data_IF_382835060766
#
_entry.id   IF_382835060766
#
_cell.length_a   1.000
_cell.length_b   1.000
_cell.length_c   1.000
_cell.angle_alpha   90.00
_cell.angle_beta   90.00
_cell.angle_gamma   90.00
#
_symmetry.space_group_name_H-M   'P 1'
#
loop_
_entity.id
_entity.type
_entity.pdbx_description
1 polymer ?
#
# COMPACT_ATOMS: atom_id res chain seq x y z
N UNK A 1 68.56 8.05 29.74
CA UNK A 1 69.52 9.24 29.93
C UNK A 1 68.44 10.29 29.64
N UNK A 2 68.90 11.66 30.60
CA UNK A 2 68.14 12.75 30.63
C UNK A 2 67.10 13.39 30.02
N UNK A 3 66.18 13.95 30.68
CA UNK A 3 66.17 14.44 32.32
C UNK A 3 64.76 15.51 32.31
N UNK A 4 64.43 15.18 33.30
CA UNK A 4 63.19 16.02 34.04
C UNK A 4 63.53 17.53 34.14
N UNK A 5 62.81 18.15 34.23
CA UNK A 5 62.88 19.48 34.61
C UNK A 5 61.17 19.90 34.79
N UNK A 6 60.88 19.89 35.71
CA UNK A 6 59.77 20.34 37.02
C UNK A 6 59.97 22.30 37.38
N UNK A 7 59.01 22.89 37.18
CA UNK A 7 59.32 24.15 37.23
C UNK A 7 57.66 24.57 37.99
N UNK A 8 58.29 25.06 39.26
CA UNK A 8 57.05 25.26 40.36
C UNK A 8 56.83 26.18 40.88
N UNK A 9 55.87 27.09 40.45
CA UNK A 9 54.62 27.89 41.35
C UNK A 9 54.90 29.55 41.85
N UNK A 10 54.17 30.61 41.82
CA UNK A 10 53.59 30.44 43.14
C UNK A 10 51.97 30.85 43.29
N UNK A 11 51.57 30.48 43.93
CA UNK A 11 49.98 30.89 44.61
C UNK A 11 49.79 32.38 44.67
N UNK A 12 49.01 33.10 43.79
CA UNK A 12 48.74 34.61 44.81
C UNK A 12 46.83 34.77 44.88
N UNK A 13 46.38 34.03 46.31
CA UNK A 13 45.67 34.07 46.79
C UNK A 13 44.93 35.97 46.49
N UNK A 14 43.77 35.82 45.67
CA UNK A 14 43.07 37.24 45.55
C UNK A 14 41.15 37.21 46.21
N UNK A 15 41.21 37.26 47.17
CA UNK A 15 40.05 37.29 48.01
C UNK A 15 39.38 38.56 47.18
N UNK A 16 37.83 38.63 46.79
CA UNK A 16 37.00 39.12 45.98
C UNK A 16 36.04 39.22 46.17
N UNK A 17 35.17 39.78 46.85
CA UNK A 17 33.67 39.31 47.56
C UNK A 17 32.58 39.62 46.31
N UNK A 18 32.17 38.37 46.19
CA UNK A 18 31.06 38.48 45.26
C UNK A 18 29.74 38.38 45.96
N UNK A 19 29.05 39.85 45.67
CA UNK A 19 27.63 40.31 46.01
C UNK A 19 26.90 39.24 45.18
N UNK A 20 26.16 38.19 45.93
CA UNK A 20 24.94 38.22 45.01
C UNK A 20 24.03 38.94 44.94
N UNK A 21 23.71 39.20 43.58
CA UNK A 21 22.32 39.78 43.02
C UNK A 21 21.78 38.86 42.71
N UNK A 22 20.38 38.56 43.15
CA UNK A 22 20.22 37.34 42.98
C UNK A 22 18.82 37.65 41.47
N UNK A 23 18.95 37.29 40.60
CA UNK A 23 17.59 37.25 39.17
C UNK A 23 16.21 37.42 39.97
N UNK A 24 15.69 38.41 40.23
CA UNK A 24 14.50 37.96 39.75
C UNK A 24 13.97 36.99 39.03
N UNK A 25 13.23 36.20 39.58
CA UNK A 25 12.22 35.38 38.17
C UNK A 25 11.20 35.99 37.53
N UNK A 26 11.43 36.76 36.56
CA UNK A 26 10.55 37.17 35.34
C UNK A 26 9.62 35.83 35.17
N UNK A 27 8.60 35.97 36.03
CA UNK A 27 7.29 35.65 35.84
C UNK A 27 7.25 35.47 33.66
N UNK A 28 7.50 34.18 33.16
CA UNK A 28 7.78 34.58 31.82
C UNK A 28 6.09 34.22 31.95
N UNK A 29 5.48 35.36 31.41
CA UNK A 29 3.39 35.14 31.03
C UNK A 29 3.90 34.68 29.43
N UNK A 30 3.53 33.20 29.74
CA UNK A 30 3.07 32.24 28.65
C UNK A 30 1.74 32.74 27.74
N UNK A 31 2.30 33.77 27.33
CA UNK A 31 0.86 34.16 26.41
C UNK A 31 0.97 32.94 25.24
N UNK A 32 -0.12 32.22 25.25
CA UNK A 32 -0.50 30.84 24.55
C UNK A 32 0.39 31.20 23.10
N UNK A 33 1.41 30.35 22.80
CA UNK A 33 2.13 30.48 21.21
C UNK A 33 1.28 30.12 20.40
N UNK A 34 0.35 31.14 19.56
CA UNK A 34 -0.90 30.88 18.46
C UNK A 34 -0.52 30.24 17.68
N UNK A 35 1.21 29.47 17.25
CA UNK A 35 1.80 29.09 16.17
C UNK A 35 0.83 27.87 16.26
N UNK A 36 0.15 27.60 15.13
CA UNK A 36 -0.42 26.12 14.83
C UNK A 36 1.17 25.32 14.37
N UNK A 37 1.18 24.21 15.28
CA UNK A 37 1.86 22.96 15.30
C UNK A 37 1.88 22.44 13.96
N UNK A 38 3.13 22.18 12.95
CA UNK A 38 3.07 22.02 11.50
C UNK A 38 3.22 20.35 11.69
N UNK A 39 2.96 19.75 10.84
CA UNK A 39 2.65 18.21 10.57
C UNK A 39 4.01 17.72 10.21
N UNK A 40 4.70 18.50 9.53
CA UNK A 40 6.11 18.56 8.89
C UNK A 40 7.25 18.43 9.91
N UNK A 41 7.11 18.81 10.82
CA UNK A 41 7.90 19.23 12.44
C UNK A 41 7.87 17.91 13.25
N UNK A 42 7.36 16.77 13.41
CA UNK A 42 6.70 15.40 13.83
C UNK A 42 7.65 14.42 12.64
N UNK A 43 8.21 13.34 13.56
CA UNK A 43 8.51 12.47 13.17
C UNK A 43 7.68 11.40 12.36
N UNK A 44 7.59 10.49 11.39
CA UNK A 44 6.72 9.27 10.83
C UNK A 44 6.01 8.55 11.10
N UNK A 45 7.10 7.98 12.80
CA UNK A 45 6.67 6.64 13.21
C UNK A 45 5.34 6.39 13.71
N UNK A 46 4.34 7.15 14.03
CA UNK A 46 2.91 6.53 14.06
C UNK A 46 2.70 6.39 12.86
N UNK A 47 2.82 7.15 11.70
CA UNK A 47 2.06 6.11 10.29
C UNK A 47 2.75 4.81 9.92
N UNK A 48 4.47 4.94 9.75
CA UNK A 48 4.74 3.89 10.02
C UNK A 48 4.24 2.18 10.45
N UNK A 49 4.45 2.48 12.03
CA UNK A 49 4.30 1.38 13.09
C UNK A 49 2.70 1.04 12.69
N UNK A 50 1.42 2.14 12.26
CA UNK A 50 0.28 1.80 12.19
C UNK A 50 -0.01 0.94 10.35
N UNK A 51 1.21 0.98 9.66
CA UNK A 51 1.12 0.53 8.28
C UNK A 51 2.06 -0.93 8.30
N UNK A 52 2.70 -1.01 9.40
CA UNK A 52 3.29 -2.21 9.45
C UNK A 52 2.19 -3.56 10.24
N UNK A 53 1.54 -2.39 11.11
CA UNK A 53 0.42 -3.27 11.85
C UNK A 53 -0.26 -3.54 10.87
N UNK A 54 -0.66 -2.79 9.98
CA UNK A 54 -2.24 -3.06 8.72
C UNK A 54 -1.55 -4.08 7.72
N UNK A 55 -0.09 -4.37 7.42
CA UNK A 55 0.30 -5.41 6.44
C UNK A 55 0.50 -6.81 7.41
N UNK A 56 0.65 -6.79 8.60
CA UNK A 56 0.40 -7.76 9.70
C UNK A 56 -1.02 -8.23 9.69
N UNK A 57 -1.72 -7.61 9.77
CA UNK A 57 -3.33 -7.97 10.10
C UNK A 57 -4.24 -8.16 8.95
N UNK A 58 -3.26 -8.24 7.93
CA UNK A 58 -3.82 -8.02 6.20
C UNK A 58 -3.43 -9.40 5.95
N UNK A 59 -2.51 -9.49 6.00
CA UNK A 59 -1.55 -10.93 5.73
C UNK A 59 -2.23 -12.47 5.97
N UNK A 60 -3.28 -12.06 7.18
CA UNK A 60 -4.46 -13.20 7.45
C UNK A 60 -5.57 -13.14 7.10
N UNK A 61 -5.60 -11.95 6.63
CA UNK A 61 -7.02 -11.40 6.82
C UNK A 61 -8.06 -11.76 5.21
N UNK A 62 -8.93 -13.25 5.87
CA UNK A 62 -9.32 -13.59 4.31
C UNK A 62 -10.04 -12.76 3.58
N UNK A 63 -10.68 -12.11 2.46
CA UNK A 63 -11.25 -11.56 1.94
C UNK A 63 -10.31 -10.28 1.09
N UNK A 64 -9.83 -9.91 2.01
CA UNK A 64 -9.54 -8.88 1.42
C UNK A 64 -8.32 -8.66 0.57
N UNK A 65 -8.20 -10.12 -0.02
CA UNK A 65 -7.53 -9.81 -1.47
C UNK A 65 -8.36 -9.71 -2.86
N UNK A 66 -7.94 -8.80 -3.69
CA UNK A 66 -6.64 -8.09 -4.04
C UNK A 66 -7.38 -6.92 -4.02
N UNK A 67 -8.86 -6.29 -3.23
CA UNK A 67 -9.58 -5.18 -3.94
C UNK A 67 -9.53 -4.30 -2.36
N UNK A 68 -9.94 -5.22 -1.71
CA UNK A 68 -10.51 -4.85 -0.29
C UNK A 68 -9.45 -4.18 0.53
N UNK A 69 -8.15 -4.58 0.42
CA UNK A 69 -7.11 -4.25 1.23
C UNK A 69 -6.62 -3.08 0.57
N UNK A 70 -5.72 -2.74 -0.57
CA UNK A 70 -5.93 -1.23 -1.25
C UNK A 70 -7.42 -0.46 -0.81
N UNK A 71 -8.38 -0.44 -0.92
CA UNK A 71 -9.29 0.31 -0.53
C UNK A 71 -8.90 0.68 0.83
N UNK A 72 -9.16 -0.61 2.17
CA UNK A 72 -8.52 -0.31 3.40
C UNK A 72 -7.83 0.97 3.26
N UNK A 73 -6.74 0.88 3.13
CA UNK A 73 -5.69 1.68 2.80
C UNK A 73 -5.65 3.51 2.12
N UNK A 74 -6.75 3.53 1.31
CA UNK A 74 -7.28 4.83 0.38
C UNK A 74 -7.81 5.67 1.80
N UNK A 75 -8.85 4.73 2.30
CA UNK A 75 -9.62 5.25 3.64
C UNK A 75 -9.03 5.70 4.62
N UNK A 76 -8.19 5.07 5.12
CA UNK A 76 -7.22 5.72 6.11
C UNK A 76 -6.43 6.82 6.12
N UNK A 77 -5.62 6.55 4.46
CA UNK A 77 -5.28 7.55 3.94
C UNK A 77 -5.62 9.09 4.21
N UNK A 78 -6.99 8.60 3.74
CA UNK A 78 -7.77 9.82 3.43
C UNK A 78 -8.41 10.28 4.65
N UNK A 79 -8.82 9.83 6.29
CA UNK A 79 -8.46 10.10 6.77
C UNK A 79 -7.54 11.07 7.73
N UNK A 80 -6.47 10.33 7.30
CA UNK A 80 -4.87 10.96 7.99
C UNK A 80 -4.69 12.38 7.16
N UNK A 81 -4.69 12.47 5.70
CA UNK A 81 -4.61 13.39 5.44
C UNK A 81 -5.42 14.30 5.43
N UNK A 82 -7.02 14.46 6.00
CA UNK A 82 -8.17 15.59 5.81
C UNK A 82 -7.71 15.80 7.67
N UNK A 83 -7.44 14.95 8.14
CA UNK A 83 -7.46 15.09 9.43
C UNK A 83 -6.05 16.07 9.91
N UNK A 84 -4.82 16.08 9.14
CA UNK A 84 -3.87 16.73 9.27
C UNK A 84 -3.76 17.74 8.48
N UNK A 85 -4.62 18.40 7.60
CA UNK A 85 -4.84 19.28 6.62
C UNK A 85 -4.28 20.75 7.26
N UNK A 86 -4.87 20.72 8.42
CA UNK A 86 -4.39 22.19 8.89
C UNK A 86 -3.18 22.24 9.27
N UNK A 87 -2.65 21.21 9.75
CA UNK A 87 -1.11 20.77 10.05
C UNK A 87 -0.09 21.20 8.60
N UNK A 88 -0.61 21.38 7.25
CA UNK A 88 -0.23 20.89 6.68
C UNK A 88 -0.13 21.86 5.64
N UNK A 89 0.05 23.23 5.14
CA UNK A 89 -0.40 24.32 4.75
C UNK A 89 0.22 24.52 3.30
N UNK A 90 1.01 23.88 2.90
CA UNK A 90 1.12 23.53 1.47
C UNK A 90 0.79 22.73 0.40
N UNK A 91 -0.25 21.88 1.36
CA UNK A 91 -1.53 21.42 0.82
C UNK A 91 -2.55 21.62 1.20
N UNK A 92 -3.58 21.40 0.30
CA UNK A 92 -5.24 21.66 0.54
C UNK A 92 -6.15 20.29 0.43
N UNK A 93 -7.38 20.59 1.36
CA UNK A 93 -7.99 19.28 1.37
C UNK A 93 -9.29 19.35 0.17
N UNK A 94 -8.89 17.87 0.14
CA UNK A 94 -9.54 17.14 -1.41
C UNK A 94 -11.16 16.49 -0.79
N UNK A 95 -11.36 17.27 0.30
CA UNK A 95 -12.81 16.47 0.82
C UNK A 95 -13.97 17.04 0.07
N UNK A 96 -13.79 17.84 -0.63
CA UNK A 96 -14.63 18.81 -1.87
C UNK A 96 -15.22 18.04 -3.22
N UNK A 97 -14.08 17.33 -3.60
CA UNK A 97 -14.43 16.20 -4.62
C UNK A 97 -15.04 14.87 -4.27
N UNK A 98 -15.44 15.15 -3.08
CA UNK A 98 -15.87 13.41 -2.55
C UNK A 98 -17.73 13.93 -2.42
N UNK A 99 -18.37 14.20 -2.66
CA UNK A 99 -20.26 14.18 -2.19
C UNK A 99 -20.29 13.20 -1.41
N UNK A 100 -20.90 13.77 -0.28
CA UNK A 100 -21.09 13.37 0.82
C UNK A 100 -20.28 13.13 2.27
N UNK A 101 -19.01 13.33 1.79
CA UNK A 101 -17.64 13.73 2.99
C UNK A 101 -18.10 14.66 3.81
N UNK A 102 -18.16 14.45 5.00
CA UNK A 102 -18.30 15.61 5.40
C UNK A 102 -17.33 16.22 6.52
N UNK A 103 -16.02 16.27 6.51
CA UNK A 103 -14.47 16.77 7.71
C UNK A 103 -15.20 17.76 8.10
N UNK A 104 -14.95 17.36 9.63
CA UNK A 104 -14.78 18.65 10.74
C UNK A 104 -14.29 19.45 10.66
N UNK A 105 -14.31 20.40 11.22
CA UNK A 105 -13.31 21.33 11.47
C UNK A 105 -12.32 20.99 12.77
N UNK A 106 -11.23 22.05 12.51
CA UNK A 106 -10.45 22.31 13.62
C UNK A 106 -11.63 23.29 15.10
N UNK A 107 -10.88 23.24 16.14
CA UNK A 107 -11.65 24.24 16.87
C UNK A 107 -10.54 25.74 16.51
N UNK A 108 -11.48 26.77 16.13
CA UNK A 108 -10.32 28.07 15.78
C UNK A 108 -9.47 28.56 17.30
N UNK A 109 -8.47 28.59 17.24
CA UNK A 109 -7.36 28.81 18.02
C UNK A 109 -6.74 27.93 18.89
N UNK A 110 -7.24 26.71 18.85
CA UNK A 110 -6.97 25.82 19.72
C UNK A 110 -5.62 24.81 19.05
N UNK A 111 -4.75 24.08 19.78
CA UNK A 111 -3.36 23.67 19.55
C UNK A 111 -3.84 21.74 19.45
N UNK A 112 -3.49 21.59 18.23
CA UNK A 112 -3.56 20.21 18.29
C UNK A 112 -1.99 19.40 17.34
N UNK A 113 -2.11 18.34 18.12
CA UNK A 113 -1.16 16.99 18.22
C UNK A 113 -1.24 16.26 17.06
N UNK A 114 -0.37 16.27 15.49
CA UNK A 114 -1.14 15.67 14.41
C UNK A 114 -0.33 14.18 14.85
N UNK A 115 0.32 13.73 15.63
CA UNK A 115 0.62 12.48 15.61
C UNK A 115 -0.53 11.37 16.88
N UNK A 116 -1.09 12.52 17.67
CA UNK A 116 -2.70 11.99 18.08
C UNK A 116 -4.12 11.70 16.98
N UNK A 117 -3.51 13.08 16.48
CA UNK A 117 -5.26 13.11 14.88
C UNK A 117 -4.95 11.46 14.21
N UNK A 118 -3.48 10.87 14.02
CA UNK A 118 -3.12 9.38 13.13
C UNK A 118 -3.35 8.85 13.80
N UNK A 119 -2.81 8.27 15.44
CA UNK A 119 -3.08 7.44 16.20
C UNK A 119 -4.48 7.06 16.06
N UNK A 120 -5.40 8.01 16.49
CA UNK A 120 -7.05 7.81 16.54
C UNK A 120 -7.71 7.49 15.47
N UNK A 121 -7.70 7.90 14.57
CA UNK A 121 -8.03 7.55 13.07
C UNK A 121 -7.62 6.49 12.29
N UNK A 122 -6.39 6.15 13.37
CA UNK A 122 -5.81 4.32 12.82
C UNK A 122 -6.77 3.47 13.73
N UNK A 123 -6.66 3.75 14.81
CA UNK A 123 -6.93 2.93 15.88
C UNK A 123 -8.70 2.61 16.03
N UNK A 124 -9.34 3.93 15.08
CA UNK A 124 -10.70 3.75 15.16
C UNK A 124 -11.18 3.28 13.74
N UNK A 125 -10.30 2.96 12.81
CA UNK A 125 -10.70 2.86 11.57
C UNK A 125 -9.90 1.32 10.86
N UNK A 126 -8.89 0.95 11.59
CA UNK A 126 -8.64 -0.44 11.19
C UNK A 126 -9.24 -1.84 11.88
N UNK A 127 -10.05 -1.93 12.64
CA UNK A 127 -10.75 -2.93 13.45
C UNK A 127 -12.23 -2.73 12.34
N UNK A 128 -12.89 -1.21 12.02
CA UNK A 128 -13.65 -1.85 11.02
C UNK A 128 -13.27 -2.20 9.78
N UNK A 129 -12.37 -2.04 9.19
CA UNK A 129 -11.81 -2.16 7.77
C UNK A 129 -11.56 -4.05 8.07
N UNK A 130 -10.91 -4.56 9.18
CA UNK A 130 -10.63 -5.75 9.49
C UNK A 130 -11.52 -6.69 10.62
N UNK A 131 -12.92 -6.46 10.18
CA UNK A 131 -14.05 -7.03 10.93
C UNK A 131 -13.87 -8.21 11.59
N UNK A 132 -12.97 -9.16 10.71
CA UNK A 132 -12.05 -10.71 11.13
C UNK A 132 -11.25 -11.04 11.15
N UNK A 133 -10.78 -9.61 11.81
CA UNK A 133 -9.10 -9.47 12.49
C UNK A 133 -9.10 -10.65 13.88
N UNK A 134 -8.03 -11.64 14.00
CA UNK A 134 -7.94 -12.11 15.22
C UNK A 134 -8.13 -11.24 16.42
N UNK A 135 -8.11 -11.98 17.72
CA UNK A 135 -8.30 -11.33 19.20
C UNK A 135 -6.85 -10.53 19.37
N UNK A 136 -5.96 -11.72 19.15
CA UNK A 136 -4.53 -10.75 18.62
C UNK A 136 -4.08 -9.95 18.19
N UNK A 137 -4.60 -9.87 17.16
CA UNK A 137 -4.89 -8.51 16.49
C UNK A 137 -5.61 -7.05 17.01
N UNK A 138 -7.36 -7.72 17.32
CA UNK A 138 -7.47 -6.24 18.14
C UNK A 138 -6.54 -6.45 19.18
N UNK A 139 -5.96 -6.85 19.84
CA UNK A 139 -5.11 -6.56 21.49
C UNK A 139 -3.83 -5.79 20.90
N UNK A 140 -3.15 -6.29 19.64
CA UNK A 140 -2.52 -5.25 19.00
C UNK A 140 -2.10 -3.65 18.41
N UNK A 141 -3.83 -3.67 18.10
CA UNK A 141 -4.52 -2.63 17.67
C UNK A 141 -4.81 -1.71 18.89
N UNK A 142 -5.01 -2.24 19.70
CA UNK A 142 -5.56 -1.82 21.50
C UNK A 142 -3.77 -1.43 21.83
N UNK A 143 -3.04 -1.99 21.72
CA UNK A 143 -1.83 -1.69 22.50
C UNK A 143 -1.07 -0.68 21.60
N UNK A 144 -1.12 -0.71 20.17
CA UNK A 144 -0.56 0.70 19.58
C UNK A 144 -1.15 1.67 20.25
N UNK A 145 -2.56 2.06 19.64
CA UNK A 145 -3.52 2.94 20.21
C UNK A 145 -2.58 3.66 21.91
N UNK A 146 -3.09 2.63 22.74
CA UNK A 146 -2.34 3.18 24.07
C UNK A 146 -0.83 3.18 24.46
N UNK A 147 0.13 3.22 23.43
CA UNK A 147 1.87 2.85 23.47
C UNK A 147 1.83 4.54 23.19
N UNK A 148 1.08 5.37 21.59
CA UNK A 148 1.06 6.30 21.42
C UNK A 148 0.15 7.79 22.18
N UNK A 149 -0.45 7.33 22.46
CA UNK A 149 -1.58 7.73 23.94
C UNK A 149 -1.01 8.41 24.70
N UNK A 150 0.02 7.50 25.86
CA UNK A 150 0.78 7.31 26.15
C UNK A 150 1.67 8.59 26.59
N UNK A 151 2.79 8.47 25.45
CA UNK A 151 3.50 9.35 24.40
C UNK A 151 3.24 10.59 24.57
N UNK A 152 1.93 10.66 23.84
CA UNK A 152 1.64 11.95 23.44
C UNK A 152 1.15 13.13 24.44
N UNK A 153 0.62 12.33 25.46
CA UNK A 153 -0.05 12.60 27.35
C UNK A 153 1.52 13.37 27.65
N UNK A 154 2.95 12.64 27.79
CA UNK A 154 3.82 13.09 28.51
C UNK A 154 4.28 14.50 27.61
N UNK A 155 4.31 14.41 25.83
CA UNK A 155 4.60 15.60 25.31
C UNK A 155 3.84 16.67 24.94
N UNK A 156 2.51 16.84 25.14
CA UNK A 156 1.65 17.80 24.95
C UNK A 156 0.73 18.05 25.60
N UNK A 157 0.78 17.04 27.06
CA UNK A 157 -0.11 17.02 28.20
C UNK A 157 -2.15 16.59 27.85
N UNK A 158 -2.34 16.56 28.41
CA UNK A 158 -3.72 15.75 28.83
C UNK A 158 -4.93 16.48 27.81
N UNK A 159 -4.77 18.10 28.03
CA UNK A 159 -5.92 18.89 27.68
C UNK A 159 -5.72 19.00 25.49
N UNK A 160 -4.73 18.68 25.27
CA UNK A 160 -4.26 18.83 23.58
C UNK A 160 -3.92 17.48 23.32
N UNK A 161 -3.58 16.30 24.28
CA UNK A 161 -3.69 14.95 23.49
C UNK A 161 -5.30 14.52 23.43
N UNK A 162 -6.63 14.66 24.65
CA UNK A 162 -7.32 14.85 24.68
C UNK A 162 -8.31 14.94 23.14
N UNK A 163 -8.33 16.50 22.92
CA UNK A 163 -8.74 17.27 21.83
C UNK A 163 -8.70 16.82 20.33
N UNK A 164 -7.24 16.28 20.47
CA UNK A 164 -6.46 16.23 19.04
C UNK A 164 -7.16 14.71 18.84
N UNK A 165 -6.78 13.84 20.32
CA UNK A 165 -7.83 12.37 19.92
C UNK A 165 -9.08 12.41 19.16
N UNK A 166 -9.97 13.01 20.07
CA UNK A 166 -11.72 13.22 19.78
C UNK A 166 -11.67 13.86 18.32
N UNK A 167 -10.46 14.70 17.97
CA UNK A 167 -10.90 15.18 16.34
C UNK A 167 -10.39 13.98 15.58
N UNK A 168 -9.57 13.61 16.08
CA UNK A 168 -9.28 12.06 14.76
C UNK A 168 -10.15 11.76 15.02
N UNK A 169 -10.82 10.62 15.75
CA UNK A 169 -12.21 9.96 15.84
C UNK A 169 -13.11 10.46 14.87
N UNK A 170 -13.40 11.86 15.43
CA UNK A 170 -14.48 12.04 14.43
C UNK A 170 -14.66 12.16 12.88
N UNK A 171 -12.79 12.72 12.96
CA UNK A 171 -12.19 12.54 11.27
C UNK A 171 -12.46 11.30 10.57
N UNK A 172 -11.97 10.16 11.74
CA UNK A 172 -12.57 8.69 10.87
C UNK A 172 -13.90 8.49 11.21
N UNK A 173 -14.58 8.66 11.89
CA UNK A 173 -16.11 8.43 11.70
C UNK A 173 -16.47 9.06 10.84
N UNK A 174 -16.68 10.14 10.27
CA UNK A 174 -17.12 10.80 9.15
C UNK A 174 -16.28 9.92 7.43
N UNK A 175 -15.32 9.76 7.68
CA UNK A 175 -14.69 8.91 6.50
C UNK A 175 -15.05 7.70 6.56
N UNK A 176 -15.10 6.67 7.47
CA UNK A 176 -15.98 5.52 7.75
C UNK A 176 -17.58 5.20 7.24
N UNK A 177 -18.27 6.53 7.72
CA UNK A 177 -19.36 6.55 7.23
C UNK A 177 -19.73 7.13 5.82
N UNK A 178 -18.94 7.42 5.09
CA UNK A 178 -18.57 7.83 3.86
C UNK A 178 -18.29 6.12 2.56
N UNK A 179 -17.37 5.82 3.81
CA UNK A 179 -16.94 4.31 2.89
C UNK A 179 -17.99 3.62 2.88
N UNK A 180 -18.85 3.46 3.81
CA UNK A 180 -20.32 2.85 3.64
C UNK A 180 -21.62 3.06 2.49
N UNK A 181 -21.09 4.03 1.68
CA UNK A 181 -21.61 4.70 0.65
C UNK A 181 -21.70 3.82 -0.18
N UNK A 182 -20.24 2.97 -0.40
CA UNK A 182 -19.73 2.88 -1.32
C UNK A 182 -20.32 0.82 -1.38
N UNK A 183 -21.46 0.86 -1.97
CA UNK A 183 -22.33 -0.57 -1.76
C UNK A 183 -21.31 -1.53 -2.05
N UNK A 184 -20.47 -1.31 -3.45
CA UNK A 184 -19.62 -2.69 -3.77
C UNK A 184 -18.78 -3.15 -2.94
N UNK A 185 -17.93 -1.95 -3.02
CA UNK A 185 -16.72 -1.97 -1.89
C UNK A 185 -16.94 -2.33 -0.71
N UNK A 186 -17.68 -1.77 0.25
CA UNK A 186 -17.85 -1.66 1.58
C UNK A 186 -18.24 -2.73 2.51
N UNK A 187 -18.62 -4.14 1.78
CA UNK A 187 -19.25 -5.75 1.58
C UNK A 187 -18.40 -6.38 1.42
N UNK A 188 -17.13 -6.02 0.34
CA UNK A 188 -16.85 -7.25 -0.51
C UNK A 188 -16.14 -7.99 -0.01
N UNK A 189 -15.90 -8.26 0.86
CA UNK A 189 -14.46 -9.26 1.48
C UNK A 189 -15.47 -10.02 2.24
N UNK A 190 -16.93 -10.00 2.57
CA UNK A 190 -17.92 -10.75 3.04
C UNK A 190 -17.67 -12.32 2.32
N UNK A 191 -18.01 -11.69 1.29
CA UNK A 191 -17.88 -12.46 -0.03
C UNK A 191 -17.15 -12.01 -1.35
N UNK A 192 -16.13 -12.32 -1.87
CA UNK A 192 -15.84 -11.65 -3.33
C UNK A 192 -15.89 -12.84 -4.14
N UNK A 193 -16.61 -13.71 -3.42
CA UNK A 193 -17.11 -15.04 -5.11
C UNK A 193 -18.51 -14.67 -5.36
N UNK A 194 -19.00 -13.54 -4.58
CA UNK A 194 -20.24 -13.56 -4.89
C UNK A 194 -21.19 -12.89 -6.77
N UNK A 195 -22.30 -12.67 -7.12
CA UNK A 195 -22.82 -11.94 -8.07
C UNK A 195 -22.04 -12.19 -9.20
N UNK A 196 -21.64 -13.14 -9.57
CA UNK A 196 -20.98 -13.27 -11.02
C UNK A 196 -20.71 -14.94 -11.46
N UNK A 197 -21.54 -14.96 -12.34
CA UNK A 197 -21.72 -16.34 -12.72
C UNK A 197 -20.87 -16.70 -14.12
N UNK A 198 -19.59 -17.78 -13.87
CA UNK A 198 -18.92 -17.63 -15.07
C UNK A 198 -19.06 -18.39 -16.53
N UNK A 199 -19.94 -18.91 -16.03
CA UNK A 199 -20.79 -19.91 -16.94
C UNK A 199 -21.32 -18.93 -18.18
N UNK A 200 -22.50 -18.18 -17.32
CA UNK A 200 -22.82 -17.10 -18.47
C UNK A 200 -21.73 -16.13 -19.11
N UNK A 201 -20.58 -15.96 -19.10
CA UNK A 201 -19.63 -15.14 -20.08
C UNK A 201 -18.68 -16.09 -20.89
N UNK A 202 -18.63 -17.58 -20.44
CA UNK A 202 -17.79 -18.47 -21.51
C UNK A 202 -18.91 -19.04 -22.72
N UNK A 203 -18.12 -18.39 -23.46
CA UNK A 203 -18.76 -18.55 -25.18
C UNK A 203 -18.34 -19.72 -25.84
N UNK A 204 -16.48 -18.72 -25.88
CA UNK A 204 -16.11 -19.66 -26.74
C UNK A 204 -14.68 -19.69 -26.36
N UNK A 205 -13.95 -20.45 -26.60
CA UNK A 205 -12.46 -20.83 -26.63
C UNK A 205 -11.51 -19.42 -27.21
N UNK A 206 -10.75 -18.72 -25.55
CA UNK A 206 -10.01 -17.71 -25.00
C UNK A 206 -10.59 -16.98 -24.26
N UNK A 207 -12.58 -17.14 -23.72
CA UNK A 207 -12.79 -16.91 -22.99
C UNK A 207 -12.56 -17.24 -21.25
N UNK A 208 -12.30 -17.19 -20.82
CA UNK A 208 -12.20 -17.33 -19.02
C UNK A 208 -13.00 -18.18 -18.43
N UNK A 209 -12.54 -19.46 -17.81
CA UNK A 209 -12.93 -20.24 -16.82
C UNK A 209 -12.44 -20.63 -15.53
N UNK A 210 -12.45 -21.17 -14.27
CA UNK A 210 -11.97 -21.08 -13.50
C UNK A 210 -10.80 -22.42 -13.36
N UNK A 211 -9.65 -22.00 -13.11
CA UNK A 211 -8.49 -23.22 -12.98
C UNK A 211 -7.86 -23.63 -11.78
N UNK A 212 -7.46 -24.31 -11.24
CA UNK A 212 -6.95 -25.72 -9.86
C UNK A 212 -6.05 -24.17 -9.26
N UNK A 213 -5.87 -24.21 -7.84
CA UNK A 213 -7.11 -24.88 -6.99
C UNK A 213 -8.35 -24.22 -7.17
N UNK A 214 -8.60 -23.57 -7.75
CA UNK A 214 -9.60 -22.26 -7.26
C UNK A 214 -11.00 -22.73 -7.10
N UNK A 215 -11.70 -22.25 -6.28
CA UNK A 215 -13.33 -22.48 -5.76
C UNK A 215 -14.04 -22.40 -6.56
N UNK A 216 -13.74 -22.81 -7.80
CA UNK A 216 -14.89 -22.93 -8.84
C UNK A 216 -15.80 -22.23 -9.78
N UNK A 217 -15.32 -20.32 -8.40
CA UNK A 217 -16.26 -18.94 -8.97
C UNK A 217 -15.13 -18.06 -9.20
N UNK A 218 -15.58 -17.16 -9.73
CA UNK A 218 -14.67 -16.26 -9.92
C UNK A 218 -14.31 -15.29 -8.79
N UNK A 219 -12.83 -14.58 -8.59
CA UNK A 219 -13.12 -13.92 -7.51
C UNK A 219 -12.80 -12.21 -7.68
N UNK A 220 -13.88 -11.39 -7.05
CA UNK A 220 -13.79 -9.93 -7.42
C UNK A 220 -14.62 -9.69 -8.63
N UNK A 221 -15.50 -10.71 -9.30
CA UNK A 221 -16.61 -10.55 -10.32
C UNK A 221 -16.99 -9.52 -10.63
N UNK A 222 -17.45 -8.37 -9.47
CA UNK A 222 -17.85 -7.01 -9.27
C UNK A 222 -17.26 -5.94 -8.78
N UNK A 223 -15.87 -6.37 -8.72
CA UNK A 223 -15.04 -5.42 -8.17
C UNK A 223 -14.97 -3.86 -8.95
N UNK A 224 -14.88 -3.85 -9.84
CA UNK A 224 -14.77 -3.29 -10.85
C UNK A 224 -15.53 -1.89 -10.67
N UNK A 225 -16.76 -1.93 -10.08
CA UNK A 225 -18.13 -1.11 -9.94
C UNK A 225 -18.01 -0.84 -8.55
N UNK A 226 -16.40 -0.95 -7.56
CA UNK A 226 -16.13 -0.24 -6.47
C UNK A 226 -15.87 1.02 -6.56
N UNK A 227 -16.07 2.20 -5.75
CA UNK A 227 -15.74 3.58 -5.92
C UNK A 227 -14.17 3.59 -6.00
N UNK A 228 -13.47 4.25 -6.93
CA UNK A 228 -12.52 5.08 -7.22
C UNK A 228 -12.65 6.47 -6.78
N UNK A 229 -10.96 6.95 -6.56
CA UNK A 229 -11.12 8.51 -5.84
C UNK A 229 -10.46 9.22 -7.11
N UNK A 230 -9.51 8.74 -8.08
CA UNK A 230 -9.02 9.50 -9.48
C UNK A 230 -9.36 8.98 -10.41
N UNK A 231 -9.83 8.21 -10.71
CA UNK A 231 -10.36 7.72 -12.21
C UNK A 231 -11.83 7.98 -12.22
N UNK A 232 -12.61 8.07 -13.44
CA UNK A 232 -13.76 8.00 -14.01
C UNK A 232 -14.13 6.84 -14.69
N UNK A 233 -15.41 6.54 -14.63
CA UNK A 233 -16.32 5.60 -15.51
C UNK A 233 -15.18 4.79 -16.56
N UNK A 234 -15.08 6.57 -17.38
CA UNK A 234 -14.68 6.28 -18.67
C UNK A 234 -12.83 5.73 -18.66
N UNK A 235 -12.09 5.68 -17.43
CA UNK A 235 -10.93 5.46 -17.17
C UNK A 235 -10.71 3.76 -17.17
N UNK A 236 -11.50 3.28 -16.43
CA UNK A 236 -11.48 1.85 -16.15
C UNK A 236 -11.08 0.27 -17.06
N UNK A 237 -11.07 0.92 -18.28
CA UNK A 237 -10.91 -0.16 -19.21
C UNK A 237 -10.24 0.21 -20.08
N UNK A 238 -8.54 -0.61 -19.98
CA UNK A 238 -7.49 -0.44 -20.67
C UNK A 238 -7.75 -1.08 -22.00
N UNK A 239 -6.83 -0.92 -22.86
CA UNK A 239 -6.66 -1.15 -24.33
C UNK A 239 -7.01 -3.01 -24.18
N UNK A 240 -7.23 -2.59 -25.42
CA UNK A 240 -8.17 -4.16 -25.82
C UNK A 240 -6.73 -5.79 -25.97
N UNK A 241 -7.01 -6.77 -25.27
CA UNK A 241 -5.51 -7.55 -26.04
C UNK A 241 -5.44 -7.85 -26.85
N UNK A 242 -5.11 -8.76 -27.24
CA UNK A 242 -4.54 -9.68 -28.64
C UNK A 242 -5.62 -10.54 -28.76
N UNK A 243 -6.40 -10.54 -30.11
CA UNK A 243 -7.55 -11.63 -30.32
C UNK A 243 -6.80 -13.01 -30.03
N UNK A 244 -7.66 -13.71 -29.46
CA UNK A 244 -7.69 -15.37 -29.41
C UNK A 244 -7.11 -16.24 -30.76
N UNK A 245 -5.81 -16.68 -30.74
CA UNK A 245 -6.00 -17.62 -31.74
C UNK A 245 -5.07 -19.36 -31.48
N UNK A 246 -5.31 -19.73 -31.73
CA UNK A 246 -4.20 -21.47 -31.63
C UNK A 246 -3.50 -21.40 -33.16
N UNK A 247 -3.70 -20.87 -33.71
CA UNK A 247 -2.78 -20.76 -35.04
C UNK A 247 -1.23 -20.29 -34.59
N UNK A 248 -0.29 -21.57 -34.96
CA UNK A 248 1.79 -21.52 -33.98
C UNK A 248 1.90 -20.25 -34.81
N UNK A 249 0.72 -19.19 -35.81
CA UNK A 249 1.92 -18.28 -36.17
C UNK A 249 1.35 -16.55 -35.69
N UNK A 250 0.53 -17.10 -34.86
CA UNK A 250 -0.76 -16.26 -34.49
C UNK A 250 0.52 -15.02 -33.22
N UNK A 251 0.14 -14.22 -32.36
CA UNK A 251 1.30 -12.93 -31.82
C UNK A 251 0.52 -13.75 -30.04
N UNK A 252 -0.90 -14.49 -30.37
CA UNK A 252 -1.40 -15.03 -28.83
C UNK A 252 0.22 -16.21 -28.31
N UNK A 253 -0.16 -17.25 -29.87
CA UNK A 253 0.60 -18.40 -29.59
C UNK A 253 1.83 -18.15 -29.10
N UNK A 254 2.68 -17.64 -29.62
CA UNK A 254 4.16 -16.78 -29.56
C UNK A 254 4.17 -16.29 -27.99
N UNK A 255 2.94 -15.74 -27.31
CA UNK A 255 3.20 -15.49 -25.84
C UNK A 255 2.92 -16.77 -24.53
N UNK A 256 2.00 -17.40 -25.64
CA UNK A 256 1.81 -18.60 -24.91
C UNK A 256 3.23 -19.60 -24.60
N UNK A 257 4.15 -20.19 -26.02
CA UNK A 257 5.72 -20.07 -26.21
C UNK A 257 6.09 -19.51 -24.99
N UNK A 258 6.39 -18.42 -25.17
CA UNK A 258 7.21 -17.46 -23.86
C UNK A 258 6.72 -17.88 -22.76
N UNK A 259 5.37 -18.10 -22.57
CA UNK A 259 4.94 -18.57 -20.50
C UNK A 259 5.72 -20.07 -20.60
N UNK A 260 5.52 -20.78 -21.33
CA UNK A 260 5.69 -22.55 -21.30
C UNK A 260 7.15 -22.79 -21.27
N UNK A 261 8.05 -21.84 -22.35
CA UNK A 261 9.54 -22.13 -22.45
C UNK A 261 10.09 -21.14 -21.29
N UNK A 262 9.62 -20.28 -20.05
CA UNK A 262 10.12 -20.23 -19.08
C UNK A 262 10.12 -20.77 -18.27
N UNK A 263 9.01 -22.48 -17.50
CA UNK A 263 9.57 -23.25 -16.93
C UNK A 263 9.23 -24.41 -17.05
N UNK A 264 9.58 -24.65 -18.54
CA UNK A 264 9.95 -25.80 -18.75
C UNK A 264 11.26 -26.27 -19.59
N UNK A 265 12.08 -27.29 -19.45
CA UNK A 265 11.59 -28.45 -18.19
C UNK A 265 11.43 -27.67 -17.47
N UNK A 266 12.55 -26.62 -16.72
CA UNK A 266 12.96 -26.39 -15.38
C UNK A 266 13.09 -24.91 -15.28
N UNK A 267 12.36 -24.03 -14.14
CA UNK A 267 12.64 -22.97 -14.32
C UNK A 267 14.03 -22.48 -13.83
N UNK A 268 14.81 -21.39 -13.73
CA UNK A 268 16.08 -20.72 -14.08
C UNK A 268 15.90 -20.44 -12.40
N UNK A 269 17.10 -20.75 -11.30
CA UNK A 269 17.36 -19.37 -9.85
C UNK A 269 16.82 -18.00 -10.26
N UNK A 270 17.11 -17.79 -11.21
CA UNK A 270 17.11 -16.15 -11.23
C UNK A 270 15.34 -16.03 -11.29
N UNK A 271 14.65 -16.50 -12.36
CA UNK A 271 13.06 -16.45 -12.42
C UNK A 271 12.64 -17.09 -11.75
N UNK A 272 12.84 -18.19 -10.91
CA UNK A 272 12.23 -18.60 -9.53
C UNK A 272 12.54 -17.54 -8.47
N UNK A 273 13.53 -16.81 -8.35
CA UNK A 273 13.64 -15.55 -7.42
C UNK A 273 12.62 -14.62 -7.80
N UNK A 274 12.98 -14.32 -8.98
CA UNK A 274 11.96 -13.53 -9.43
C UNK A 274 10.46 -13.36 -8.92
N UNK A 275 9.81 -14.59 -9.43
CA UNK A 275 8.91 -15.41 -9.45
C UNK A 275 8.50 -15.31 -7.59
N UNK A 276 9.28 -15.92 -6.86
CA UNK A 276 8.81 -15.53 -5.73
C UNK A 276 8.70 -14.62 -4.78
N UNK A 277 9.69 -13.72 -5.01
CA UNK A 277 9.83 -12.26 -4.59
C UNK A 277 8.83 -11.54 -4.94
N UNK A 278 8.25 -11.48 -6.12
CA UNK A 278 7.02 -10.76 -6.00
C UNK A 278 5.54 -11.31 -6.02
N UNK A 279 5.65 -12.75 -5.39
CA UNK A 279 4.22 -13.86 -5.28
C UNK A 279 2.94 -12.47 -4.90
N UNK A 280 3.34 -12.40 -3.15
CA UNK A 280 2.84 -11.96 -2.83
C UNK A 280 0.90 -12.56 -3.19
N UNK A 281 0.82 -13.95 -3.61
CA UNK A 281 -0.38 -14.02 -4.21
C UNK A 281 -1.32 -14.82 -3.21
N UNK A 282 -0.46 -15.62 -2.01
CA UNK A 282 -1.17 -16.12 -1.19
C UNK A 282 -1.71 -15.99 0.10
N UNK A 283 -2.22 -16.35 0.45
CA UNK A 283 -3.27 -16.32 2.03
C UNK A 283 -2.08 -16.75 2.96
N UNK A 284 -1.95 -16.40 4.28
CA UNK A 284 -1.51 -16.08 5.65
C UNK A 284 0.13 -17.01 5.02
N UNK A 285 0.80 -16.76 4.12
CA UNK A 285 2.09 -16.28 3.47
C UNK A 285 2.36 -14.95 3.35
N UNK A 286 2.16 -14.21 2.76
CA UNK A 286 2.69 -12.77 2.20
C UNK A 286 1.70 -11.88 2.68
N UNK A 287 1.41 -10.11 2.83
CA UNK A 287 0.48 -9.63 2.56
C UNK A 287 0.13 -9.74 0.75
N UNK A 288 -0.94 -8.83 0.29
CA UNK A 288 -0.87 -9.23 -1.14
C UNK A 288 -0.52 -7.87 -1.66
N UNK A 289 -0.37 -7.80 -3.19
CA UNK A 289 0.62 -7.46 -4.55
C UNK A 289 0.57 -5.86 -4.29
N UNK A 290 -0.86 -5.73 -3.89
CA UNK A 290 -0.88 -4.20 -3.97
C UNK A 290 -0.39 -3.67 -2.60
N UNK A 291 -0.91 -3.79 -1.65
CA UNK A 291 -0.07 -3.47 0.11
C UNK A 291 1.54 -3.54 -0.02
N UNK A 292 1.82 -4.59 -1.16
CA UNK A 292 3.65 -4.43 -1.43
C UNK A 292 3.99 -3.14 -1.41
N UNK A 293 3.16 -1.99 -1.91
CA UNK A 293 3.97 -0.89 -2.48
C UNK A 293 3.54 0.21 -1.29
N UNK A 294 2.37 0.00 -0.45
CA UNK A 294 3.01 0.12 0.87
C UNK A 294 4.00 0.11 1.57
N UNK A 295 4.73 -0.86 1.41
CA UNK A 295 5.68 -1.57 2.67
C UNK A 295 7.02 -1.08 1.75
N UNK A 296 6.99 -0.90 0.11
CA UNK A 296 8.28 0.04 -0.27
C UNK A 296 8.07 1.63 -0.10
N UNK A 297 6.88 1.97 0.19
CA UNK A 297 7.33 3.40 0.79
C UNK A 297 7.45 3.67 2.21
N UNK A 298 6.98 2.32 3.22
CA UNK A 298 7.15 2.33 4.46
C UNK A 298 8.86 2.39 4.55
N UNK A 299 10.14 1.89 3.66
CA UNK A 299 11.00 1.66 3.37
C UNK A 299 11.83 2.93 3.17
N UNK A 300 11.28 3.53 1.93
CA UNK A 300 11.81 4.81 1.60
C UNK A 300 11.60 5.23 2.75
N UNK A 301 10.17 6.12 3.53
CA UNK A 301 10.28 7.07 4.57
C UNK A 301 11.36 6.39 5.88
N UNK A 302 11.71 5.44 6.10
CA UNK A 302 13.06 5.79 6.94
C UNK A 302 13.96 5.41 6.52
N UNK A 303 14.35 5.26 5.32
CA UNK A 303 15.77 5.63 4.49
C UNK A 303 15.50 6.99 4.09
N UNK A 304 14.91 7.82 4.18
CA UNK A 304 15.02 9.30 3.97
C UNK A 304 15.05 10.27 5.53
N UNK A 305 14.48 9.32 6.42
CA UNK A 305 14.19 9.81 7.84
C UNK A 305 13.44 10.83 7.34
N UNK A 306 12.48 10.78 6.65
CA UNK A 306 11.01 11.42 6.67
C UNK A 306 10.29 11.84 7.73
N UNK A 307 9.72 13.31 7.38
CA UNK A 307 8.54 13.62 8.09
C UNK A 307 7.02 12.96 8.52
N UNK A 308 6.57 13.59 9.22
CA UNK A 308 4.86 13.04 9.78
C UNK A 308 4.39 13.39 8.23
N UNK A 309 4.35 15.22 7.53
CA UNK A 309 3.60 15.48 6.35
C UNK A 309 4.11 14.48 5.31
N UNK A 310 5.38 14.38 4.97
CA UNK A 310 5.58 13.15 3.93
C UNK A 310 4.89 11.95 4.19
N UNK A 311 4.95 11.65 5.17
CA UNK A 311 4.52 9.79 5.44
C UNK A 311 2.81 9.91 5.06
N UNK A 312 2.33 10.96 5.87
CA UNK A 312 0.12 11.15 5.06
C UNK A 312 0.36 11.10 4.04
N UNK A 313 1.65 11.71 3.01
CA UNK A 313 1.17 12.85 1.59
C UNK A 313 1.26 10.98 0.58
N UNK A 314 2.51 10.20 1.41
CA UNK A 314 2.97 9.20 0.65
C UNK A 314 1.38 8.12 0.71
N UNK A 315 1.41 7.99 2.53
CA UNK A 315 0.02 6.85 2.49
C UNK A 315 -1.02 7.14 1.75
N UNK A 316 -1.67 8.27 1.10
CA UNK A 316 -3.22 8.70 0.77
C UNK A 316 -2.74 8.52 -0.68
N UNK A 317 -2.02 8.64 -1.29
CA UNK A 317 -1.51 8.70 -2.71
C UNK A 317 -1.39 7.36 -3.08
N UNK A 318 -0.59 6.62 -2.08
CA UNK A 318 -0.20 5.24 -2.31
C UNK A 318 -1.78 4.41 -2.67
N UNK A 319 -2.50 4.64 -1.41
CA UNK A 319 -3.64 3.96 -1.30
C UNK A 319 -4.69 4.36 -2.44
N UNK A 320 -4.83 5.69 -3.07
CA UNK A 320 -5.50 5.96 -3.77
C UNK A 320 -4.87 5.40 -4.90
N UNK A 321 -3.60 5.31 -5.57
CA UNK A 321 -3.44 4.60 -6.69
C UNK A 321 -3.64 3.30 -7.16
N UNK A 322 -3.60 2.46 -5.65
CA UNK A 322 -3.59 1.08 -5.67
C UNK A 322 -5.42 0.54 -5.64
N UNK A 323 -6.06 1.78 -5.23
CA UNK A 323 -7.34 1.14 -5.01
C UNK A 323 -8.00 1.15 -6.55
N UNK A 324 -7.59 2.82 -6.48
CA UNK A 324 -8.02 3.04 -8.49
C UNK A 324 -7.38 1.62 -9.16
N UNK A 325 -6.12 1.45 -9.19
CA UNK A 325 -5.80 0.10 -10.25
C UNK A 325 -6.78 -1.05 -10.23
N UNK A 326 -6.53 -1.36 -8.66
CA UNK A 326 -7.76 -2.38 -8.66
C UNK A 326 -9.16 -2.32 -8.84
N UNK A 327 -9.29 -1.23 -9.07
CA UNK A 327 -11.07 -1.42 -9.69
C UNK A 327 -10.74 -1.20 -11.17
N UNK A 328 -9.90 -0.63 -11.59
CA UNK A 328 -9.93 -0.47 -13.01
C UNK A 328 -9.32 -1.30 -13.82
N UNK A 329 -8.44 -2.42 -13.09
CA UNK A 329 -8.11 -3.54 -12.95
C UNK A 329 -9.18 -4.66 -13.33
N UNK A 330 -10.00 -4.68 -12.32
CA UNK A 330 -10.94 -6.01 -12.70
C UNK A 330 -12.38 -5.43 -12.96
N UNK A 331 -12.22 -3.87 -13.88
CA UNK A 331 -13.41 -3.84 -14.81
C UNK A 331 -13.03 -4.29 -15.65
N UNK A 332 -11.14 -3.88 -16.29
CA UNK A 332 -11.26 -4.57 -17.44
C UNK A 332 -10.95 -6.28 -17.69
N UNK A 333 -10.71 -6.83 -16.60
CA UNK A 333 -10.60 -8.18 -16.12
C UNK A 333 -12.06 -9.32 -16.84
N UNK A 334 -13.25 -8.74 -16.22
CA UNK A 334 -14.33 -9.40 -16.07
C UNK A 334 -15.08 -8.62 -17.70
N UNK A 335 -14.67 -7.63 -18.32
CA UNK A 335 -14.85 -6.86 -19.34
C UNK A 335 -14.39 -7.48 -20.59
N UNK A 336 -13.10 -8.33 -20.73
CA UNK A 336 -12.52 -8.87 -21.79
C UNK A 336 -12.41 -10.18 -21.80
N UNK A 337 -12.56 -10.61 -20.29
CA UNK A 337 -12.69 -12.34 -20.12
C UNK A 337 -11.46 -12.74 -20.62
N UNK A 338 -10.38 -12.70 -20.87
CA UNK A 338 -9.23 -13.37 -21.48
C UNK A 338 -8.46 -14.73 -20.35
N UNK A 339 -9.12 -16.09 -21.05
CA UNK A 339 -7.87 -17.41 -20.54
C UNK A 339 -6.78 -16.98 -19.83
N UNK A 340 -6.57 -17.72 -18.62
CA UNK A 340 -5.43 -17.90 -18.31
C UNK A 340 -4.16 -18.26 -19.61
N UNK A 341 -3.00 -18.52 -18.85
CA UNK A 341 -1.93 -19.40 -19.75
C UNK A 341 -2.00 -20.71 -19.29
N UNK A 342 -2.04 -21.38 -18.37
CA UNK A 342 -2.73 -22.43 -18.15
C UNK A 342 -3.90 -23.18 -19.07
N UNK A 343 -5.08 -22.45 -19.30
CA UNK A 343 -5.75 -23.01 -19.86
C UNK A 343 -5.23 -23.11 -21.29
N UNK A 344 -4.77 -22.19 -22.07
CA UNK A 344 -4.56 -22.05 -23.23
C UNK A 344 -3.26 -23.09 -23.84
N UNK A 345 -2.13 -22.92 -22.92
CA UNK A 345 -1.09 -23.85 -22.70
C UNK A 345 -1.90 -25.94 -22.35
N UNK A 346 -2.29 -26.14 -22.03
CA UNK A 346 -3.02 -27.40 -22.05
C UNK A 346 -4.13 -27.80 -23.16
N UNK A 347 -4.27 -26.92 -23.29
CA UNK A 347 -5.36 -27.03 -24.94
C UNK A 347 -4.69 -27.09 -25.90
N UNK A 348 -3.69 -26.18 -26.21
CA UNK A 348 -3.52 -26.11 -27.44
C UNK A 348 -1.45 -26.54 -27.83
N UNK A 349 -0.44 -26.89 -26.54
CA UNK A 349 0.58 -27.07 -26.58
C UNK A 349 0.67 -28.10 -25.92
N UNK A 350 0.36 -27.97 -24.43
CA UNK A 350 1.20 -29.23 -23.72
C UNK A 350 -0.04 -29.45 -22.51
N UNK A 351 -1.05 -30.58 -22.92
CA UNK A 351 -2.03 -30.75 -21.94
C UNK A 351 -1.50 -31.10 -20.54
N UNK A 352 -0.02 -31.82 -20.30
CA UNK A 352 0.26 -31.72 -18.61
C UNK A 352 0.76 -30.78 -18.45
N UNK A 353 1.37 -29.47 -18.54
CA UNK A 353 1.68 -28.51 -18.24
C UNK A 353 1.15 -27.96 -17.00
N UNK A 354 2.00 -27.50 -16.07
CA UNK A 354 1.28 -26.66 -15.06
C UNK A 354 2.18 -25.25 -14.73
N UNK A 355 1.73 -24.30 -14.27
CA UNK A 355 2.70 -23.03 -13.75
C UNK A 355 3.32 -23.33 -12.84
N UNK A 356 4.21 -22.62 -12.45
CA UNK A 356 5.75 -22.93 -11.04
C UNK A 356 5.32 -22.20 -9.87
N UNK A 357 3.82 -21.25 -10.54
CA UNK A 357 3.49 -20.87 -8.64
C UNK A 357 2.87 -22.12 -7.91
N UNK A 358 3.37 -22.50 -6.79
CA UNK A 358 3.11 -23.03 -5.80
C UNK A 358 2.94 -22.60 -4.45
N UNK A 359 1.78 -23.22 -3.36
CA UNK A 359 1.80 -23.01 -2.07
C UNK A 359 2.54 -23.50 -1.37
N UNK A 360 3.60 -23.17 -0.86
CA UNK A 360 4.48 -24.06 0.13
C UNK A 360 3.46 -24.10 1.63
N UNK A 361 2.52 -23.58 1.80
CA UNK A 361 1.65 -23.84 2.80
C UNK A 361 0.86 -25.05 3.05
N UNK A 362 -0.06 -25.31 1.87
CA UNK A 362 -0.75 -26.49 1.58
C UNK A 362 -0.52 -27.10 0.67
N UNK A 363 0.84 -27.43 0.12
CA UNK A 363 1.39 -27.93 -1.03
C UNK A 363 0.82 -28.26 -2.54
N UNK A 364 0.12 -27.55 -2.64
CA UNK A 364 -0.56 -27.29 -3.93
C UNK A 364 0.41 -26.75 -5.19
N UNK A 365 0.43 -27.48 -6.00
CA UNK A 365 1.34 -27.44 -7.07
C UNK A 365 0.66 -26.29 -8.60
N UNK A 366 0.91 -25.89 -9.08
CA UNK A 366 0.30 -25.28 -10.30
C UNK A 366 -0.98 -24.33 -10.20
N UNK A 367 -0.30 -23.33 -8.65
CA UNK A 367 -1.71 -22.44 -8.18
C UNK A 367 -2.11 -21.20 -9.67
N UNK A 368 -3.48 -21.24 -10.11
CA UNK A 368 -3.63 -20.05 -10.37
C UNK A 368 -4.82 -19.21 -9.84
N UNK A 369 -4.74 -17.60 -10.17
CA UNK A 369 -5.67 -16.80 -9.53
C UNK A 369 -7.15 -17.05 -9.88
N UNK A 370 -8.03 -16.84 -9.08
CA UNK A 370 -9.47 -17.47 -9.46
C UNK A 370 -10.20 -15.97 -10.32
N UNK A 371 -9.41 -15.67 -11.19
CA UNK A 371 -10.28 -13.89 -11.88
C UNK A 371 -9.26 -14.54 -13.77
N UNK A 372 -10.12 -13.47 -14.84
CA UNK A 372 -9.54 -13.35 -15.91
C UNK A 372 -8.01 -12.88 -15.84
N UNK A 373 -7.51 -13.20 -16.87
CA UNK A 373 -5.73 -12.91 -17.08
C UNK A 373 -5.15 -11.45 -17.27
N UNK A 374 -6.43 -10.92 -18.33
CA UNK A 374 -5.48 -9.69 -18.89
C UNK A 374 -6.43 -8.44 -18.02
N UNK A 375 -5.87 -7.70 -17.68
CA UNK A 375 -4.58 -7.37 -17.91
C UNK A 375 -3.89 -7.71 -16.52
N UNK A 376 -2.71 -7.59 -15.94
CA UNK A 376 -2.17 -8.53 -15.04
C UNK A 376 -2.64 -7.48 -13.57
N UNK A 377 -2.99 -7.53 -12.37
CA UNK A 377 -3.43 -7.35 -11.22
C UNK A 377 -2.30 -6.44 -10.53
N UNK A 378 -0.75 -7.64 -10.95
CA UNK A 378 0.36 -7.08 -9.93
C UNK A 378 0.84 -5.81 -10.93
N UNK A 379 0.88 -5.89 -11.99
CA UNK A 379 1.53 -4.86 -13.23
C UNK A 379 0.71 -3.63 -12.75
N UNK A 380 -0.70 -3.63 -12.62
CA UNK A 380 -1.00 -2.30 -13.07
C UNK A 380 -1.33 -1.95 -11.32
N UNK A 381 -1.63 -2.60 -10.38
CA UNK A 381 -1.47 -2.16 -8.81
C UNK A 381 0.41 -1.68 -9.02
N UNK A 382 1.21 -2.48 -9.52
CA UNK A 382 2.83 -2.07 -8.99
C UNK A 382 2.87 -1.10 -9.66
N UNK A 383 2.72 -0.75 -10.93
CA UNK A 383 2.87 0.66 -11.95
C UNK A 383 2.52 2.19 -11.36
N UNK A 384 1.07 1.92 -10.30
CA UNK A 384 0.66 2.79 -9.94
C UNK A 384 1.12 3.30 -8.78
N UNK A 385 1.50 2.06 -8.07
CA UNK A 385 2.40 2.64 -6.61
C UNK A 385 3.32 3.63 -7.15
N UNK A 386 4.56 2.33 -7.97
CA UNK A 386 5.68 3.17 -8.37
C UNK A 386 5.39 4.85 -9.13
N UNK A 387 4.55 5.09 -10.13
CA UNK A 387 4.49 6.21 -10.35
C UNK A 387 4.26 7.75 -9.00
N UNK A 388 3.46 6.99 -8.22
CA UNK A 388 3.07 8.07 -7.35
C UNK A 388 4.23 7.73 -6.21
N UNK A 389 4.91 6.95 -6.18
CA UNK A 389 6.10 6.84 -5.16
C UNK A 389 7.13 7.82 -5.95
N UNK A 390 7.41 7.27 -7.22
CA UNK A 390 8.28 8.22 -7.88
C UNK A 390 8.05 9.64 -8.03
N UNK A 391 6.61 10.43 -8.00
CA UNK A 391 6.72 11.93 -7.90
C UNK A 391 6.68 12.56 -6.54
N UNK A 392 6.71 11.06 -5.64
CA UNK A 392 7.47 11.85 -4.02
C UNK A 392 8.68 12.35 -3.88
N UNK A 393 9.51 10.75 -4.25
CA UNK A 393 11.08 10.77 -3.93
C UNK A 393 11.51 10.66 -5.01
N UNK A 394 10.97 11.13 -6.38
CA UNK A 394 11.85 10.74 -7.49
C UNK A 394 12.18 9.52 -8.34
N UNK A 395 11.76 9.82 -10.06
CA UNK A 395 12.15 8.87 -10.78
C UNK A 395 12.85 7.56 -10.92
N UNK A 396 14.18 8.48 -10.56
CA UNK A 396 15.71 7.98 -10.37
C UNK A 396 15.96 7.47 -8.95
N UNK A 397 14.40 7.03 -7.97
CA UNK A 397 15.15 6.84 -6.93
C UNK A 397 15.69 5.18 -6.60
N UNK A 398 17.52 4.87 -6.40
CA UNK A 398 17.10 3.52 -6.19
C UNK A 398 17.29 2.94 -4.86
N UNK A 399 17.46 2.16 -4.62
CA UNK A 399 16.56 1.18 -3.23
C UNK A 399 17.15 -0.53 -3.25
N UNK A 400 17.41 -0.73 -2.38
CA UNK A 400 17.07 -2.09 -1.65
C UNK A 400 15.74 -2.45 -1.34
N UNK A 401 14.65 -2.97 -2.05
CA UNK A 401 13.42 -3.98 -1.26
C UNK A 401 14.54 -4.98 -0.40
N UNK A 402 13.51 -5.27 0.88
CA UNK A 402 14.17 -6.26 1.99
C UNK A 402 12.47 -6.35 2.62
N UNK A 403 11.08 -6.26 1.75
CA UNK A 403 10.41 -6.55 2.19
C UNK A 403 9.54 -8.39 2.99
N UNK A 404 10.69 -8.94 2.28
CA UNK A 404 10.70 -10.10 2.40
C UNK A 404 12.12 -11.12 2.83
N UNK A 405 12.72 -10.22 3.38
CA UNK A 405 14.01 -10.41 3.95
C UNK A 405 13.73 -11.16 5.23
N UNK A 406 14.81 -12.47 5.88
CA UNK A 406 14.47 -13.11 6.27
C UNK A 406 13.28 -13.92 6.35
N UNK A 407 12.52 -14.63 5.28
CA UNK A 407 11.58 -15.51 4.61
C UNK A 407 12.42 -16.87 4.60
N UNK A 408 11.81 -17.85 5.03
CA UNK A 408 12.08 -19.04 4.70
C UNK A 408 11.28 -19.77 3.75
N UNK A 409 10.50 -19.65 3.71
CA UNK A 409 9.24 -20.52 3.04
C UNK A 409 9.36 -19.84 1.83
N UNK A 410 10.40 -18.99 1.02
CA UNK A 410 9.86 -18.66 -0.20
C UNK A 410 11.69 -17.98 -0.73
N UNK A 411 11.61 -17.68 -1.47
CA UNK A 411 13.28 -16.79 -2.09
C UNK A 411 12.63 -15.82 -1.67
N UNK A 412 12.87 -15.36 -0.35
CA UNK A 412 13.06 -13.71 0.27
C UNK A 412 14.08 -12.97 -0.14
N UNK A 413 14.95 -13.36 -0.50
CA UNK A 413 16.69 -12.95 -0.25
C UNK A 413 16.03 -10.95 -0.79
N UNK A 414 16.83 -10.09 -0.37
CA UNK A 414 16.87 -8.52 -0.68
C UNK A 414 17.10 -8.36 -1.87
N UNK A 415 16.36 -7.19 -3.18
CA UNK A 415 16.70 -7.19 -4.48
C UNK A 415 17.11 -5.37 -4.62
N UNK A 416 18.02 -5.00 -5.32
CA UNK A 416 18.02 -3.67 -5.91
C UNK A 416 17.52 -3.41 -6.97
N UNK A 417 17.45 -2.08 -7.20
CA UNK A 417 16.87 -1.65 -8.22
C UNK A 417 16.84 -0.18 -8.51
N UNK A 418 17.21 0.66 -9.79
CA UNK A 418 17.51 2.19 -9.77
C UNK A 418 16.43 2.77 -10.30
N UNK A 419 15.19 2.25 -10.00
CA UNK A 419 14.17 3.29 -10.05
C UNK A 419 12.90 2.48 -9.77
N UNK A 420 11.64 3.03 -9.29
CA UNK A 420 10.70 2.47 -9.04
C UNK A 420 10.06 1.77 -10.25
N UNK A 421 10.45 2.25 -10.96
CA UNK A 421 9.73 1.82 -12.49
C UNK A 421 10.76 0.56 -12.77
N UNK A 422 11.72 0.26 -12.22
CA UNK A 422 12.49 -1.16 -12.60
C UNK A 422 11.58 -1.75 -11.62
N UNK A 423 11.32 -1.69 -10.27
CA UNK A 423 10.70 -2.62 -9.57
C UNK A 423 9.53 -2.74 -10.23
N UNK A 424 8.50 -2.29 -10.68
CA UNK A 424 7.13 -2.48 -11.43
C UNK A 424 7.43 -3.22 -12.54
N UNK A 425 8.57 -2.43 -13.45
CA UNK A 425 8.54 -4.10 -14.61
C UNK A 425 9.46 -5.72 -14.18
N UNK A 426 10.23 -5.42 -12.87
CA UNK A 426 10.61 -6.92 -12.85
C UNK A 426 9.10 -7.39 -11.81
N UNK A 427 8.43 -6.78 -10.94
CA UNK A 427 7.28 -7.33 -10.26
C UNK A 427 6.39 -7.57 -11.89
N UNK A 428 6.03 -6.81 -12.72
CA UNK A 428 5.52 -7.47 -14.36
C UNK A 428 5.66 -8.58 -14.49
N UNK A 429 7.01 -8.38 -15.03
CA UNK A 429 7.78 -9.54 -15.69
C UNK A 429 7.68 -10.86 -14.54
N UNK A 430 7.79 -11.03 -13.73
CA UNK A 430 7.79 -12.04 -12.11
C UNK A 430 6.36 -13.00 -13.14
N UNK A 431 5.31 -12.16 -13.60
CA UNK A 431 4.64 -13.46 -13.04
C UNK A 431 4.18 -14.45 -15.26
N UNK A 432 5.28 -14.11 -15.92
CA UNK A 432 5.56 -14.95 -17.14
C UNK A 432 5.90 -16.12 -16.55
N UNK A 433 7.60 -15.77 -15.51
CA UNK A 433 8.14 -17.16 -15.11
C UNK A 433 6.78 -18.24 -14.64
N UNK A 434 6.54 -17.47 -13.38
CA UNK A 434 5.68 -17.92 -12.70
C UNK A 434 4.26 -18.91 -13.37
N UNK A 435 4.30 -18.62 -14.31
CA UNK A 435 2.97 -19.35 -15.39
C UNK A 435 1.27 -18.66 -15.38
N UNK A 436 1.28 -17.51 -14.74
CA UNK A 436 0.46 -16.99 -14.44
C UNK A 436 -0.39 -15.72 -15.52
N UNK A 437 0.48 -15.25 -15.87
CA UNK A 437 0.42 -14.39 -16.99
C UNK A 437 0.96 -14.62 -18.67
N UNK A 438 0.37 -13.49 -19.87
CA UNK A 438 0.85 -13.37 -20.59
C UNK A 438 1.95 -12.39 -20.79
N UNK A 439 2.69 -12.34 -21.49
CA UNK A 439 3.28 -10.76 -21.64
C UNK A 439 2.45 -9.71 -21.71
N UNK A 440 1.40 -9.88 -22.50
CA UNK A 440 0.10 -8.83 -23.04
C UNK A 440 -0.35 -8.29 -22.03
N UNK A 441 -0.59 -9.03 -20.76
CA UNK A 441 -1.34 -8.97 -19.78
C UNK A 441 -0.44 -7.79 -19.06
N UNK A 442 0.92 -8.17 -18.66
CA UNK A 442 2.16 -7.31 -17.76
C UNK A 442 1.71 -6.19 -18.77
N UNK A 443 2.16 -6.39 -19.69
CA UNK A 443 2.61 -4.86 -20.62
C UNK A 443 1.88 -3.73 -20.58
N UNK A 444 0.39 -4.33 -20.57
CA UNK A 444 -0.56 -3.50 -20.86
C UNK A 444 -0.79 -3.07 -19.03
N UNK A 445 -0.62 -4.00 -18.34
CA UNK A 445 -0.78 -3.51 -16.75
C UNK A 445 0.21 -2.33 -16.18
N UNK A 446 1.19 -2.42 -16.34
CA UNK A 446 2.55 -1.63 -16.60
C UNK A 446 1.48 -0.05 -17.00
N UNK A 447 1.63 0.05 -18.69
CA UNK A 447 1.00 1.20 -18.53
C UNK A 447 -0.21 1.47 -18.07
N UNK A 448 -1.21 0.81 -18.33
CA UNK A 448 -2.51 1.05 -17.55
C UNK A 448 -2.36 1.88 -15.92
N UNK A 449 -1.85 1.07 -15.34
CA UNK A 449 -1.29 1.21 -13.84
C UNK A 449 0.00 2.98 -13.64
N UNK A 450 0.56 2.98 -14.68
CA UNK A 450 1.45 4.42 -14.89
C UNK A 450 0.29 5.51 -14.97
N UNK A 451 -0.53 5.57 -15.91
CA UNK A 451 -2.08 6.31 -16.25
C UNK A 451 -2.88 6.44 -15.37
N UNK A 452 -3.01 5.72 -14.19
CA UNK A 452 -3.98 5.77 -13.04
C UNK A 452 -3.20 6.86 -11.79
N UNK A 453 -2.16 5.95 -11.32
CA UNK A 453 -1.06 6.88 -11.08
C UNK A 453 -0.94 8.29 -11.26
N UNK A 454 -0.70 9.18 -12.16
CA UNK A 454 -0.24 9.96 -12.88
C UNK A 454 -1.86 10.98 -12.54
N UNK A 455 -3.13 10.09 -12.70
CA UNK A 455 -4.61 10.92 -12.04
C UNK A 455 -4.69 10.96 -11.16
N UNK A 456 -3.94 10.25 -10.04
CA UNK A 456 -3.68 10.40 -8.70
C UNK A 456 -2.74 11.63 -8.78
N UNK A 457 -1.51 11.71 -9.29
CA UNK A 457 -0.73 12.98 -8.97
C UNK A 457 -1.45 14.35 -9.31
N UNK A 458 -2.26 13.67 -9.99
CA UNK A 458 -2.70 15.06 -10.94
C UNK A 458 -4.34 15.71 -10.07
N UNK A 459 -4.89 15.13 -8.66
CA UNK A 459 -5.16 15.50 -7.61
C UNK A 459 -5.18 16.87 -7.28
N UNK A 460 -5.64 18.39 -7.06
CA UNK A 460 -5.52 19.16 -6.33
C UNK A 460 -4.56 18.75 -5.21
N UNK A 461 -3.69 18.53 -4.58
CA UNK A 461 -3.50 18.91 -3.46
C UNK A 461 -2.76 19.73 -2.94
N UNK A 462 -2.15 20.29 -3.53
CA UNK A 462 -1.19 21.67 -2.99
C UNK A 462 -1.85 22.80 -3.69
N UNK A 463 -1.71 24.32 -2.68
CA UNK A 463 -1.88 25.11 -3.12
C UNK A 463 -1.73 26.08 -4.02
#
# INVERSE_FOLDING_TARGET
MHFLKIYTLPLFAILAGALFLMPACKKVSSEPNNEIDLARVHPNNVVYDWNELFLEIERYAAGYRPGPAPRAIAYMGLADYEGCITGMPDHRSIASLYVGLNIPDVESGEQYHWPSVINATRAYLMPRFFINASAAHLQAIAAREAFYDDRARQEVGDQVWARSKDYGKAVAAAVWEYSKTDGVGHNHFLNPFQNYTWQDHYNKDGDWKPTFPGPGQPMGGVWGDARAFAIGETDKICRQPLPYSAAPTSALYSQALEVYAQNTPTLSHNAEWIGEFWSDDLLNLTFSPGPRWLAVGDQVLKLEDSNLETAIFMTVKVGFALNDAAVACWKSKFHYNVERPQTYINRVIDPSWKPALNDPLTGDEGVTPSFPAYPSGHSTMGAAGAEVLGSIFGYAYSMTDRCHENRHEFEGAPRTFGSFYEMADENAWSRVPLGVHFRMDCTEGVRFGTVIGRKVNDLPWQN
#
